data_IF_063600331172
#
_entry.id   IF_063600331172
#
_cell.length_a   1.000
_cell.length_b   1.000
_cell.length_c   1.000
_cell.angle_alpha   90.00
_cell.angle_beta   90.00
_cell.angle_gamma   90.00
#
_symmetry.space_group_name_H-M   'P 1'
#
loop_
_entity.id
_entity.type
_entity.pdbx_description
1 polymer ?
#
# COMPACT_ATOMS: atom_id res chain seq x y z
N UNK A 1 8.81 11.31 18.29
CA UNK A 1 7.69 11.31 18.96
C UNK A 1 6.45 11.72 17.70
N UNK A 2 6.14 12.76 17.06
CA UNK A 2 4.63 12.94 16.29
C UNK A 2 5.13 12.23 15.14
N UNK A 3 6.40 12.16 14.44
CA UNK A 3 5.71 11.40 12.81
C UNK A 3 5.60 9.92 13.51
N UNK A 4 6.40 8.95 14.57
CA UNK A 4 6.20 7.54 15.23
C UNK A 4 4.37 7.53 15.63
N UNK A 5 4.08 8.83 16.05
CA UNK A 5 1.90 8.69 16.55
C UNK A 5 1.77 8.75 15.09
N UNK A 6 1.53 9.38 13.93
CA UNK A 6 1.14 9.65 12.64
C UNK A 6 1.12 8.12 12.34
N UNK A 7 2.86 7.52 11.93
CA UNK A 7 2.46 6.24 11.86
C UNK A 7 1.47 5.02 12.42
N UNK A 8 1.18 5.27 13.41
CA UNK A 8 -0.41 4.35 14.58
C UNK A 8 -1.48 5.48 14.01
N UNK A 9 -1.49 6.66 13.76
CA UNK A 9 -3.13 7.45 13.22
C UNK A 9 -4.16 6.27 13.04
N UNK A 10 -5.04 5.85 12.79
CA UNK A 10 -6.21 5.41 12.77
C UNK A 10 -6.21 5.62 11.38
N UNK A 11 -6.53 7.28 11.07
CA UNK A 11 -6.40 7.75 9.81
C UNK A 11 -5.67 7.41 8.80
N UNK A 12 -4.29 7.02 9.12
CA UNK A 12 -2.87 6.61 8.19
C UNK A 12 -3.10 5.13 8.42
N UNK A 13 -2.68 4.38 9.34
CA UNK A 13 -2.03 3.03 9.30
C UNK A 13 -3.20 2.42 9.21
N UNK A 14 -2.77 0.64 8.90
CA UNK A 14 -3.54 -0.09 8.57
C UNK A 14 -4.16 -0.91 9.69
N UNK A 15 -3.47 -1.18 10.67
CA UNK A 15 -3.95 -2.16 11.38
C UNK A 15 -3.39 -1.46 13.33
N UNK A 16 -3.45 0.06 13.68
CA UNK A 16 -2.63 0.78 14.45
C UNK A 16 -2.95 0.04 16.01
N UNK A 17 -3.32 -0.20 15.98
CA UNK A 17 -3.22 -1.35 17.59
C UNK A 17 -2.57 -2.99 17.58
N UNK A 18 -2.44 -3.22 16.36
CA UNK A 18 -1.67 -4.40 15.95
C UNK A 18 -0.12 -3.46 15.96
N UNK A 19 0.20 -2.38 15.61
CA UNK A 19 1.24 -1.43 15.46
C UNK A 19 1.76 -1.75 13.80
N UNK A 20 1.05 -2.02 13.35
CA UNK A 20 1.11 -2.16 11.48
C UNK A 20 0.76 -0.47 11.07
N UNK A 21 1.57 -0.09 10.15
CA UNK A 21 1.57 0.81 9.04
C UNK A 21 0.44 0.46 8.04
N UNK A 22 1.24 -0.49 7.14
CA UNK A 22 1.12 -1.04 5.93
C UNK A 22 1.98 -2.32 5.55
N UNK A 23 0.98 -2.51 4.38
CA UNK A 23 1.81 -3.89 3.88
C UNK A 23 1.69 -4.97 4.26
N UNK A 24 0.70 -5.52 5.13
CA UNK A 24 0.55 -6.38 5.82
C UNK A 24 0.67 -6.64 7.08
N UNK A 25 2.20 -6.86 7.17
CA UNK A 25 2.72 -6.90 8.53
C UNK A 25 3.96 -6.05 8.66
N UNK A 26 3.81 -4.48 8.22
CA UNK A 26 5.11 -3.07 8.06
C UNK A 26 4.76 -2.65 9.41
N UNK A 27 5.26 -2.95 10.61
CA UNK A 27 5.56 -2.58 11.84
C UNK A 27 5.84 -1.53 12.42
N UNK A 28 5.48 -0.76 13.40
CA UNK A 28 5.89 0.68 13.45
C UNK A 28 7.20 0.23 15.06
N UNK A 29 6.57 -0.70 15.40
CA UNK A 29 7.46 -2.26 16.53
C UNK A 29 6.23 -3.41 16.84
N UNK A 30 7.78 -4.20 17.62
CA UNK A 30 7.00 -5.52 17.75
C UNK A 30 6.16 -5.41 18.59
N UNK A 31 6.01 -4.73 20.03
CA UNK A 31 4.78 -4.43 20.88
C UNK A 31 4.83 -3.43 21.60
N UNK A 32 3.59 -3.00 21.90
CA UNK A 32 3.44 -1.73 22.71
C UNK A 32 4.47 -1.13 23.95
N UNK A 33 5.44 -2.02 24.72
CA UNK A 33 6.28 -2.10 25.88
C UNK A 33 7.56 -1.18 24.94
N UNK A 34 7.80 -1.84 23.78
CA UNK A 34 8.50 -0.81 23.06
C UNK A 34 8.09 0.72 22.81
N UNK A 35 6.99 0.46 21.93
CA UNK A 35 6.65 2.03 22.25
C UNK A 35 6.82 2.98 23.04
N UNK A 36 5.67 2.68 23.90
CA UNK A 36 6.19 3.07 25.92
C UNK A 36 7.30 3.25 25.69
N UNK A 37 8.44 2.76 25.94
CA UNK A 37 10.15 2.96 26.37
C UNK A 37 10.65 4.11 25.29
N UNK A 38 10.33 3.81 24.01
CA UNK A 38 10.68 4.95 23.13
C UNK A 38 10.44 6.10 23.21
N UNK A 39 8.79 6.05 23.51
CA UNK A 39 8.32 7.60 24.05
C UNK A 39 9.41 8.39 25.17
N UNK A 40 9.14 7.23 26.27
CA UNK A 40 9.90 7.70 27.83
C UNK A 40 11.98 8.31 27.21
N UNK A 41 12.42 7.39 26.59
CA UNK A 41 13.39 7.82 25.65
C UNK A 41 13.82 9.08 24.98
N UNK A 42 12.59 9.40 24.02
CA UNK A 42 12.46 10.91 23.36
C UNK A 42 12.24 11.62 24.02
N UNK A 43 11.41 11.62 25.36
CA UNK A 43 10.81 12.71 26.37
C UNK A 43 12.29 13.67 26.90
N UNK A 44 12.76 12.21 27.43
CA UNK A 44 14.26 12.55 28.34
C UNK A 44 15.78 12.49 27.83
N UNK A 45 15.81 12.32 26.31
CA UNK A 45 16.80 12.34 25.57
C UNK A 45 17.38 13.96 25.63
N UNK A 46 18.94 14.12 25.67
CA UNK A 46 18.68 15.54 25.09
C UNK A 46 19.93 15.55 23.60
N UNK A 47 20.25 16.53 23.35
CA UNK A 47 20.91 16.67 22.24
C UNK A 47 22.08 15.87 21.76
N UNK A 48 22.94 15.75 23.08
CA UNK A 48 24.32 15.29 22.93
C UNK A 48 23.92 13.37 23.19
N UNK A 49 22.67 13.07 22.70
CA UNK A 49 22.51 11.63 23.09
C UNK A 49 21.41 10.73 21.38
N UNK A 50 21.98 10.02 20.88
CA UNK A 50 21.62 9.17 20.28
C UNK A 50 20.52 7.86 20.84
N UNK A 51 19.59 7.39 20.57
CA UNK A 51 18.34 6.61 20.76
C UNK A 51 18.74 5.85 19.75
N UNK A 52 19.50 4.12 20.16
CA UNK A 52 20.09 3.02 19.24
C UNK A 52 18.54 2.03 18.91
N UNK A 53 18.00 1.65 18.05
CA UNK A 53 16.80 1.17 17.81
C UNK A 53 17.05 -0.23 17.35
N UNK A 54 16.55 -1.44 17.51
CA UNK A 54 16.89 -2.30 16.68
C UNK A 54 16.19 -3.10 16.94
N UNK A 55 15.34 -3.41 15.35
CA UNK A 55 14.23 -4.25 15.22
C UNK A 55 13.03 -3.52 16.12
N UNK A 56 12.71 -2.35 15.96
CA UNK A 56 11.75 -1.83 17.27
C UNK A 56 12.02 -1.83 18.31
N UNK A 57 13.02 -2.60 19.23
CA UNK A 57 13.42 -2.72 20.48
C UNK A 57 14.23 -1.54 20.74
N UNK A 58 14.33 -0.71 21.92
CA UNK A 58 15.29 0.43 21.85
C UNK A 58 16.38 0.12 23.26
N UNK A 59 17.57 0.05 22.29
CA UNK A 59 18.01 -1.00 22.75
C UNK A 59 19.16 -0.02 24.05
N UNK A 60 19.23 1.65 23.59
CA UNK A 60 19.32 2.56 24.49
C UNK A 60 19.50 4.18 24.14
N UNK A 61 20.06 4.99 24.91
CA UNK A 61 20.65 6.27 25.00
C UNK A 61 22.06 5.80 25.01
N UNK A 62 22.68 6.67 23.81
CA UNK A 62 24.34 6.47 23.64
C UNK A 62 24.98 8.12 23.87
N UNK A 63 25.81 8.46 24.53
CA UNK A 63 26.54 9.57 24.21
C UNK A 63 26.79 9.79 22.77
N UNK A 64 26.42 11.02 22.17
CA UNK A 64 26.82 11.72 20.86
C UNK A 64 26.76 13.40 20.79
N UNK A 65 27.13 13.40 19.29
CA UNK A 65 27.04 15.15 18.97
C UNK A 65 25.87 16.04 18.77
N UNK A 66 25.68 17.31 19.11
CA UNK A 66 24.45 17.87 18.45
C UNK A 66 24.14 17.41 17.15
N UNK A 67 25.30 17.58 16.09
CA UNK A 67 24.92 16.95 14.74
C UNK A 67 24.73 16.28 14.56
N UNK A 68 24.99 15.60 15.17
CA UNK A 68 24.99 13.75 15.21
C UNK A 68 23.27 13.07 14.88
N UNK A 69 22.42 12.09 14.07
CA UNK A 69 21.04 11.46 14.39
C UNK A 69 20.96 11.44 15.66
N UNK A 70 19.62 11.84 15.95
CA UNK A 70 18.87 11.11 17.13
C UNK A 70 18.36 10.39 17.18
N UNK A 71 18.39 9.49 16.44
CA UNK A 71 17.64 8.12 16.78
C UNK A 71 18.53 7.18 15.06
N UNK A 72 19.16 6.13 15.46
CA UNK A 72 19.68 5.16 14.51
C UNK A 72 18.37 3.87 14.43
N UNK A 73 18.10 3.79 13.24
CA UNK A 73 17.20 2.33 13.23
C UNK A 73 17.70 1.50 12.52
N UNK A 74 17.73 0.33 12.78
CA UNK A 74 17.54 -0.85 11.98
C UNK A 74 16.54 -2.02 12.14
N UNK A 75 15.80 -2.56 10.71
CA UNK A 75 14.70 -3.49 11.29
C UNK A 75 14.64 -4.40 10.40
N UNK A 76 14.87 -5.69 10.97
CA UNK A 76 14.76 -7.37 10.15
C UNK A 76 16.18 -7.79 9.42
N UNK A 77 16.86 -6.76 10.23
CA UNK A 77 18.57 -7.13 9.79
C UNK A 77 18.92 -8.46 10.02
N UNK A 78 19.20 -9.18 9.54
CA UNK A 78 20.15 -10.51 9.51
C UNK A 78 20.99 -11.22 8.68
N UNK A 79 21.82 -12.05 9.32
CA UNK A 79 23.21 -12.66 8.56
C UNK A 79 22.23 -13.02 7.43
N UNK A 80 22.46 -13.21 5.79
CA UNK A 80 22.17 -13.55 4.56
C UNK A 80 21.63 -15.00 4.90
N UNK A 81 22.16 -16.13 5.24
CA UNK A 81 21.97 -17.24 5.34
C UNK A 81 20.96 -18.01 6.05
N UNK A 82 20.49 -16.78 6.80
CA UNK A 82 19.29 -16.90 7.80
C UNK A 82 18.16 -16.01 7.71
N UNK A 83 18.05 -15.04 6.53
CA UNK A 83 17.11 -14.37 5.52
C UNK A 83 16.11 -14.75 5.22
N UNK A 84 15.29 -15.75 5.75
CA UNK A 84 14.13 -16.65 5.11
C UNK A 84 13.21 -16.16 6.11
N UNK A 85 11.92 -16.48 4.99
CA UNK A 85 10.56 -16.09 6.06
C UNK A 85 10.44 -16.81 7.00
N UNK A 86 10.39 -18.25 7.30
CA UNK A 86 10.48 -19.14 8.54
C UNK A 86 11.34 -18.27 9.67
N UNK A 87 12.36 -17.96 9.14
CA UNK A 87 12.92 -17.72 10.51
C UNK A 87 12.41 -16.10 10.61
N UNK A 88 12.39 -15.59 9.82
CA UNK A 88 11.57 -14.08 10.50
C UNK A 88 10.03 -14.20 10.88
N UNK A 89 9.58 -15.01 11.07
CA UNK A 89 8.19 -15.44 11.63
C UNK A 89 8.28 -16.11 13.10
N UNK A 90 9.35 -17.45 13.07
CA UNK A 90 10.00 -17.27 14.53
C UNK A 90 10.24 -16.72 15.57
N UNK A 91 11.36 -15.87 15.09
CA UNK A 91 12.06 -14.37 15.20
C UNK A 91 11.43 -13.78 15.48
N UNK A 92 10.22 -13.15 14.95
CA UNK A 92 8.94 -12.37 15.52
C UNK A 92 8.46 -12.84 16.43
N UNK A 93 7.91 -14.07 16.73
CA UNK A 93 7.46 -14.46 17.56
C UNK A 93 8.38 -14.64 19.11
N UNK A 94 9.96 -14.81 19.26
CA UNK A 94 10.15 -14.80 20.42
C UNK A 94 10.49 -13.25 20.20
N UNK A 95 10.29 -12.21 19.88
CA UNK A 95 10.07 -10.70 19.95
C UNK A 95 11.32 -10.56 19.48
N UNK A 96 12.05 -10.52 18.64
CA UNK A 96 13.50 -10.43 18.60
C UNK A 96 14.50 -9.81 17.19
N UNK A 97 12.86 -9.62 16.47
CA UNK A 97 13.06 -9.18 15.05
C UNK A 97 10.99 -8.00 14.97
N UNK A 98 11.54 -7.50 13.91
CA UNK A 98 9.81 -6.83 13.04
C UNK A 98 10.49 -6.98 11.56
N UNK A 99 9.16 -6.81 11.08
CA UNK A 99 9.06 -6.42 9.57
C UNK A 99 9.03 -4.67 9.39
N UNK A 100 9.98 -3.72 9.53
CA UNK A 100 9.96 -2.46 9.24
C UNK A 100 9.41 -1.81 8.08
N UNK A 101 8.98 -2.93 7.33
CA UNK A 101 8.88 -2.14 5.74
C UNK A 101 9.71 -0.83 5.42
N UNK A 102 9.74 -0.07 4.88
CA UNK A 102 10.87 1.24 4.36
C UNK A 102 10.37 1.86 5.32
N UNK A 103 9.01 2.71 5.52
CA UNK A 103 8.54 4.18 6.14
C UNK A 103 7.86 3.74 7.39
N UNK A 104 7.33 2.50 7.42
CA UNK A 104 6.59 1.94 8.72
C UNK A 104 8.05 1.73 9.75
N UNK A 105 8.50 0.98 9.94
CA UNK A 105 9.54 1.09 11.00
C UNK A 105 10.50 2.54 11.16
N UNK A 106 10.72 3.47 10.01
CA UNK A 106 11.28 4.34 9.77
C UNK A 106 10.43 5.94 10.39
N UNK A 107 9.28 5.50 10.81
CA UNK A 107 8.58 6.75 10.96
C UNK A 107 8.24 8.13 10.32
N UNK A 108 8.08 7.80 8.77
CA UNK A 108 7.75 8.76 7.94
C UNK A 108 6.69 8.53 6.79
N UNK A 109 5.77 7.17 7.16
CA UNK A 109 4.47 7.04 6.68
C UNK A 109 3.54 8.19 6.53
N UNK A 110 3.14 8.85 5.78
CA UNK A 110 2.44 10.52 5.37
C UNK A 110 1.34 9.45 4.57
N UNK A 111 0.75 8.25 4.75
CA UNK A 111 -0.66 7.78 4.22
C UNK A 111 -0.22 7.74 2.78
N UNK A 112 -1.32 7.61 1.94
CA UNK A 112 -1.07 6.74 0.78
C UNK A 112 -0.54 7.57 -0.14
N UNK A 113 -0.80 9.44 -0.03
CA UNK A 113 -0.45 10.25 -1.20
C UNK A 113 1.12 10.23 -1.16
N UNK A 114 2.30 9.75 -0.47
CA UNK A 114 3.62 9.55 -0.92
C UNK A 114 3.88 8.47 -2.00
N UNK A 115 3.00 7.92 -2.64
CA UNK A 115 2.91 7.04 -3.35
C UNK A 115 1.71 7.48 -4.43
N UNK A 116 1.24 8.17 -4.62
CA UNK A 116 0.09 8.45 -5.92
C UNK A 116 1.26 9.42 -6.73
N UNK A 117 1.76 10.18 -6.78
CA UNK A 117 2.83 11.19 -7.25
C UNK A 117 3.54 9.60 -8.67
N UNK A 118 4.24 8.57 -7.45
CA UNK A 118 4.93 7.77 -8.21
C UNK A 118 4.18 6.43 -9.20
N UNK A 119 2.88 6.24 -8.59
CA UNK A 119 2.25 5.82 -9.32
C UNK A 119 1.54 6.56 -10.80
N UNK A 120 1.05 7.76 -10.49
CA UNK A 120 1.09 8.12 -11.18
C UNK A 120 1.91 8.75 -12.51
N UNK A 121 3.34 8.69 -12.34
CA UNK A 121 4.83 9.16 -13.43
C UNK A 121 4.65 7.17 -13.98
N UNK A 122 4.48 6.07 -13.21
CA UNK A 122 4.42 4.93 -13.60
C UNK A 122 3.15 4.72 -14.96
N UNK A 123 1.75 5.30 -14.27
CA UNK A 123 0.82 5.29 -15.36
C UNK A 123 1.01 5.87 -16.58
N UNK A 124 1.69 7.34 -17.09
CA UNK A 124 2.19 8.28 -17.44
C UNK A 124 3.61 7.66 -18.41
N UNK A 125 3.99 6.68 -17.59
CA UNK A 125 5.16 5.95 -18.57
C UNK A 125 4.77 5.12 -19.10
N UNK A 126 3.89 4.41 -19.03
CA UNK A 126 2.98 3.21 -19.01
C UNK A 126 2.27 3.71 -20.34
N UNK A 127 1.70 4.56 -20.47
CA UNK A 127 0.77 5.11 -21.61
C UNK A 127 1.69 5.60 -22.96
N UNK A 128 2.73 6.29 -22.38
CA UNK A 128 3.47 6.60 -23.33
C UNK A 128 4.67 5.87 -24.28
N UNK A 129 4.72 4.22 -23.36
CA UNK A 129 5.51 3.25 -23.43
C UNK A 129 5.10 2.28 -24.19
N UNK A 130 4.02 1.51 -24.00
CA UNK A 130 3.19 0.51 -24.41
C UNK A 130 2.06 0.83 -25.19
N UNK A 131 1.04 1.97 -25.09
CA UNK A 131 0.15 2.61 -25.80
C UNK A 131 0.89 3.72 -27.06
N UNK A 132 2.06 4.01 -26.75
CA UNK A 132 2.25 4.98 -27.09
C UNK A 132 1.19 6.23 -27.11
N UNK A 133 1.06 6.72 -26.62
CA UNK A 133 -0.03 7.85 -26.01
C UNK A 133 0.80 8.77 -25.36
N UNK A 134 0.57 10.41 -25.46
CA UNK A 134 1.61 11.24 -24.12
C UNK A 134 -0.41 11.57 -23.33
N UNK A 135 -1.37 11.57 -24.19
CA UNK A 135 -2.73 11.44 -23.20
C UNK A 135 -3.63 10.33 -22.83
N UNK A 136 -3.84 10.02 -21.68
CA UNK A 136 -4.60 8.81 -21.31
C UNK A 136 -5.98 8.80 -21.34
N UNK A 137 -6.51 9.73 -21.68
CA UNK A 137 -8.01 10.04 -21.61
C UNK A 137 -8.62 9.08 -22.81
N UNK A 138 -9.32 8.16 -21.94
CA UNK A 138 -10.81 7.43 -22.35
C UNK A 138 -9.85 5.89 -22.46
N UNK A 139 -8.61 5.66 -22.06
CA UNK A 139 -8.05 4.62 -21.87
C UNK A 139 -8.15 4.08 -20.28
N UNK A 140 -8.13 2.79 -20.52
CA UNK A 140 -8.37 1.62 -19.13
C UNK A 140 -7.80 1.44 -18.46
N UNK A 141 -7.17 1.65 -17.60
CA UNK A 141 -6.67 0.77 -16.82
C UNK A 141 -6.80 -0.01 -15.28
N UNK A 142 -6.70 -1.53 -15.46
CA UNK A 142 -7.12 -2.51 -14.63
C UNK A 142 -5.96 -2.77 -13.68
N UNK A 143 -6.61 -2.73 -12.54
CA UNK A 143 -5.36 -3.43 -11.38
C UNK A 143 -6.36 -3.65 -10.05
N UNK A 144 -5.38 -3.95 -8.61
CA UNK A 144 -6.33 -4.59 -7.91
C UNK A 144 -5.22 -4.10 -6.18
N UNK A 145 -6.07 -4.32 -5.67
CA UNK A 145 -5.79 -3.74 -4.20
C UNK A 145 -5.86 -1.97 -3.86
N UNK A 146 -6.65 -2.38 -2.89
CA UNK A 146 -7.01 -0.57 -2.09
C UNK A 146 -6.66 -0.71 -0.87
N UNK A 147 -5.36 -1.36 -0.77
CA UNK A 147 -5.04 -1.00 0.86
C UNK A 147 -3.98 -0.11 0.85
N UNK A 148 -2.68 0.14 1.95
CA UNK A 148 -2.35 0.85 2.19
C UNK A 148 -1.59 1.60 1.34
N UNK A 149 -1.06 1.34 0.03
CA UNK A 149 0.00 1.66 -1.12
C UNK A 149 -0.74 1.47 -2.25
N UNK A 150 -1.87 0.19 -2.34
CA UNK A 150 -2.55 0.27 -3.18
C UNK A 150 -3.50 0.87 -3.62
N UNK A 151 -4.05 1.82 -3.01
CA UNK A 151 -5.05 2.94 -2.63
C UNK A 151 -5.06 4.28 -3.70
N UNK A 152 -3.50 4.04 -3.62
CA UNK A 152 -3.12 5.77 -4.76
C UNK A 152 -3.49 4.79 -6.07
N UNK A 153 -3.54 3.83 -6.38
CA UNK A 153 -3.88 3.30 -7.70
C UNK A 153 -4.72 4.42 -8.74
N UNK A 154 -6.11 4.12 -8.07
CA UNK A 154 -7.34 4.85 -8.08
C UNK A 154 -7.46 6.53 -8.01
N UNK A 155 -6.82 7.04 -6.97
CA UNK A 155 -6.21 8.34 -7.59
C UNK A 155 -5.09 8.89 -8.78
N UNK A 156 -4.15 8.05 -8.97
CA UNK A 156 -3.14 7.92 -9.81
C UNK A 156 -4.07 8.03 -11.06
N UNK A 157 -4.71 7.29 -11.65
CA UNK A 157 -5.59 6.77 -12.58
C UNK A 157 -6.47 7.98 -13.15
N UNK A 158 -7.17 8.99 -11.93
CA UNK A 158 -7.89 10.42 -12.29
C UNK A 158 -7.16 11.30 -12.50
N UNK A 159 -5.73 11.32 -12.39
CA UNK A 159 -4.85 12.36 -12.60
C UNK A 159 -4.25 12.42 -13.96
N UNK A 160 -3.93 10.97 -14.28
CA UNK A 160 -3.42 10.82 -15.61
C UNK A 160 -4.33 10.90 -16.37
N UNK A 161 -5.59 10.99 -15.83
CA UNK A 161 -7.16 10.68 -16.94
C UNK A 161 -7.64 9.76 -17.95
N UNK A 162 -7.08 8.65 -17.19
CA UNK A 162 -7.98 7.36 -17.74
C UNK A 162 -8.64 7.37 -16.67
N UNK A 163 -9.47 6.16 -17.17
CA UNK A 163 -9.88 5.31 -16.76
C UNK A 163 -9.75 4.27 -15.45
N UNK A 164 -9.54 3.95 -14.10
CA UNK A 164 -9.41 3.46 -13.22
C UNK A 164 -10.02 2.45 -13.05
N UNK A 165 -9.95 1.40 -13.29
CA UNK A 165 -10.54 0.23 -12.72
C UNK A 165 -10.01 -0.59 -11.68
N UNK A 166 -9.70 -0.64 -10.07
CA UNK A 166 -9.20 -1.36 -9.48
C UNK A 166 -9.98 -1.89 -8.34
N UNK A 167 -10.05 -3.18 -8.41
CA UNK A 167 -10.57 -4.63 -7.51
C UNK A 167 -9.99 -4.56 -6.30
N UNK A 168 -11.07 -5.00 -5.35
CA UNK A 168 -10.70 -4.98 -3.97
C UNK A 168 -11.59 -5.81 -3.67
N UNK A 169 -11.42 -6.76 -2.36
CA UNK A 169 -12.41 -8.24 -1.90
C UNK A 169 -13.00 -8.07 -0.42
N UNK A 170 -12.01 -6.94 0.55
CA UNK A 170 -12.64 -6.33 1.52
C UNK A 170 -13.07 -5.05 1.46
N UNK A 171 -14.40 -4.94 1.71
CA UNK A 171 -15.25 -3.84 1.53
C UNK A 171 -15.19 -2.43 2.59
N UNK A 172 -14.39 -3.11 3.81
CA UNK A 172 -13.50 -2.24 4.58
C UNK A 172 -12.96 -1.40 4.29
N UNK A 173 -11.84 -1.97 3.55
CA UNK A 173 -10.71 -1.47 2.37
C UNK A 173 -10.99 -0.45 1.66
N UNK A 174 -12.22 -0.96 0.78
CA UNK A 174 -12.80 -0.28 -0.22
C UNK A 174 -13.66 1.16 -0.03
N UNK A 175 -14.28 0.92 1.39
CA UNK A 175 -15.41 1.63 1.52
C UNK A 175 -14.73 3.32 2.13
N UNK A 176 -12.97 2.82 2.95
CA UNK A 176 -12.37 3.38 3.34
C UNK A 176 -11.48 4.39 2.52
N UNK A 177 -11.57 3.88 0.90
CA UNK A 177 -10.66 4.40 0.41
C UNK A 177 -11.77 6.18 -1.08
N UNK A 178 -13.21 5.09 -0.81
CA UNK A 178 -14.52 5.82 -1.04
C UNK A 178 -14.64 7.18 -0.37
N UNK A 179 -14.62 7.13 0.99
CA UNK A 179 -14.86 7.94 1.98
C UNK A 179 -14.00 8.87 2.11
N UNK A 180 -12.48 8.68 1.25
CA UNK A 180 -11.69 9.59 1.40
C UNK A 180 -11.41 10.16 0.01
N UNK A 181 -12.61 9.87 -0.64
CA UNK A 181 -12.60 10.16 -2.20
C UNK A 181 -11.68 10.08 -3.32
N UNK A 182 -10.96 8.59 -2.85
CA UNK A 182 -9.82 8.05 -3.80
C UNK A 182 -10.48 7.76 -4.69
N UNK A 183 -11.15 6.57 -4.59
CA UNK A 183 -12.53 6.12 -5.36
C UNK A 183 -13.22 6.97 -5.44
N UNK A 184 -13.68 7.49 -7.06
CA UNK A 184 -14.91 8.02 -7.11
C UNK A 184 -16.35 6.77 -7.35
N UNK A 185 -16.43 5.98 -7.59
CA UNK A 185 -17.42 5.17 -7.71
C UNK A 185 -17.30 3.77 -7.13
N UNK A 186 -18.17 3.14 -6.63
CA UNK A 186 -18.04 1.66 -6.42
C UNK A 186 -19.14 0.60 -6.93
N UNK A 187 -18.71 -0.90 -7.41
CA UNK A 187 -19.39 -1.51 -8.24
C UNK A 187 -19.21 -2.79 -7.69
N UNK A 188 -20.37 -3.00 -7.30
CA UNK A 188 -20.23 -5.10 -7.39
C UNK A 188 -20.86 -6.07 -8.02
N UNK A 189 -21.21 -5.52 -9.41
CA UNK A 189 -21.78 -6.58 -10.13
C UNK A 189 -20.81 -6.33 -11.60
N UNK A 190 -20.35 -7.27 -12.12
CA UNK A 190 -19.49 -7.74 -13.34
C UNK A 190 -19.99 -7.18 -14.43
N UNK A 191 -21.62 -7.20 -14.55
CA UNK A 191 -22.45 -6.25 -16.06
C UNK A 191 -22.12 -5.03 -15.87
N UNK A 192 -22.44 -4.68 -15.00
CA UNK A 192 -23.19 -3.12 -14.55
C UNK A 192 -21.17 -2.47 -14.84
N UNK A 193 -19.88 -3.41 -14.37
CA UNK A 193 -18.57 -2.73 -14.38
C UNK A 193 -18.45 -2.37 -15.51
N UNK A 194 -18.37 -3.91 -16.13
CA UNK A 194 -18.23 -3.13 -18.21
C UNK A 194 -19.32 -2.66 -19.04
N UNK A 195 -20.84 -2.67 -18.53
CA UNK A 195 -21.06 -1.55 -19.21
C UNK A 195 -20.52 -0.01 -18.48
N UNK A 196 -20.31 0.54 -17.24
CA UNK A 196 -19.93 1.72 -17.38
C UNK A 196 -18.48 2.03 -17.93
N UNK A 197 -17.23 0.79 -18.07
CA UNK A 197 -15.96 0.95 -18.60
C UNK A 197 -16.38 1.61 -20.22
N UNK A 198 -17.36 1.00 -20.56
CA UNK A 198 -18.29 1.45 -22.56
C UNK A 198 -18.48 2.73 -21.90
N UNK A 199 -19.39 2.77 -20.73
CA UNK A 199 -20.22 4.61 -20.82
C UNK A 199 -18.90 5.12 -20.95
N UNK A 200 -17.99 4.82 -19.82
CA UNK A 200 -16.63 6.06 -19.71
C UNK A 200 -16.04 6.08 -20.79
N UNK A 201 -16.43 4.92 -21.15
CA UNK A 201 -14.38 5.47 -22.63
C UNK A 201 -15.50 5.97 -23.59
N UNK A 202 -17.00 5.65 -24.06
CA UNK A 202 -17.48 6.50 -24.77
C UNK A 202 -17.76 8.02 -24.99
N UNK A 203 -17.87 8.24 -23.43
CA UNK A 203 -18.41 9.69 -22.80
C UNK A 203 -16.77 10.28 -22.98
N UNK A 204 -15.63 9.62 -22.70
CA UNK A 204 -14.48 10.24 -22.43
C UNK A 204 -14.34 10.56 -20.95
N UNK A 205 -15.14 9.91 -19.72
CA UNK A 205 -15.10 10.06 -18.80
C UNK A 205 -13.68 9.76 -17.68
N UNK A 206 -13.23 10.11 -17.18
CA UNK A 206 -11.80 9.93 -16.06
C UNK A 206 -12.41 9.66 -15.09
N UNK A 207 -12.84 9.03 -14.33
CA UNK A 207 -13.28 7.93 -13.47
C UNK A 207 -12.20 7.01 -12.71
N UNK A 208 -12.17 6.98 -11.12
CA UNK A 208 -11.98 5.75 -10.54
C UNK A 208 -13.29 5.16 -9.68
N UNK A 209 -13.12 3.56 -10.29
CA UNK A 209 -13.86 2.64 -10.05
C UNK A 209 -13.48 1.47 -9.07
N UNK A 210 -14.00 1.53 -8.32
CA UNK A 210 -13.75 0.56 -7.10
C UNK A 210 -14.26 -0.61 -7.22
N UNK A 211 -13.66 -1.73 -7.46
CA UNK A 211 -15.17 -3.23 -7.79
C UNK A 211 -14.93 -3.92 -6.50
N UNK A 212 -15.91 -4.50 -5.94
CA UNK A 212 -16.20 -5.20 -4.47
C UNK A 212 -16.06 -6.50 -5.10
N UNK A 213 -14.89 -7.20 -5.41
CA UNK A 213 -14.85 -8.41 -5.73
C UNK A 213 -13.16 -9.02 -6.11
N UNK A 214 -13.17 -10.25 -6.32
CA UNK A 214 -11.67 -10.38 -6.81
C UNK A 214 -11.34 -10.15 -8.14
N UNK A 215 -10.22 -9.66 -8.34
CA UNK A 215 -9.59 -9.32 -9.36
C UNK A 215 -9.56 -10.33 -10.73
N UNK A 216 -9.43 -11.48 -10.31
CA UNK A 216 -9.58 -12.87 -11.13
C UNK A 216 -11.23 -12.85 -11.64
N UNK A 217 -12.24 -12.52 -11.22
CA UNK A 217 -13.37 -12.52 -11.81
C UNK A 217 -13.35 -11.30 -12.78
N UNK A 218 -13.02 -10.00 -12.52
CA UNK A 218 -12.40 -9.11 -13.21
C UNK A 218 -11.64 -9.94 -14.64
N UNK A 219 -10.76 -10.18 -14.97
CA UNK A 219 -9.82 -10.70 -16.35
C UNK A 219 -10.32 -11.64 -16.38
N UNK A 220 -11.35 -12.90 -15.80
CA UNK A 220 -11.81 -13.68 -16.50
C UNK A 220 -13.00 -13.57 -17.41
N UNK A 221 -14.13 -12.13 -17.11
CA UNK A 221 -14.71 -11.55 -17.62
C UNK A 221 -14.68 -10.74 -18.65
N UNK A 222 -13.27 -9.86 -18.62
CA UNK A 222 -12.83 -8.91 -19.62
C UNK A 222 -12.31 -9.84 -20.96
N UNK A 223 -11.69 -11.10 -20.46
CA UNK A 223 -11.15 -12.19 -21.68
C UNK A 223 -12.38 -12.71 -22.46
N UNK A 224 -13.93 -13.21 -21.56
CA UNK A 224 -14.94 -13.71 -22.10
C UNK A 224 -15.79 -12.63 -23.04
N UNK A 225 -15.49 -11.04 -22.79
CA UNK A 225 -16.36 -9.98 -23.76
C UNK A 225 -15.43 -10.08 -24.88
N UNK A 226 -13.86 -9.95 -24.91
CA UNK A 226 -12.69 -10.09 -25.76
C UNK A 226 -13.36 -11.42 -26.65
N UNK A 227 -13.83 -12.49 -26.61
CA UNK A 227 -13.81 -13.46 -26.93
C UNK A 227 -14.97 -13.52 -27.68
N UNK A 228 -15.99 -12.73 -26.93
CA UNK A 228 -17.29 -13.00 -27.51
C UNK A 228 -17.15 -11.90 -29.23
N UNK A 229 -16.91 -10.78 -28.58
CA UNK A 229 -16.77 -9.50 -29.61
C UNK A 229 -16.16 -8.82 -30.07
N UNK A 230 -14.70 -9.35 -29.43
CA UNK A 230 -13.36 -8.85 -30.13
C UNK A 230 -12.97 -7.93 -29.58
N UNK A 231 -13.73 -7.03 -28.70
CA UNK A 231 -13.73 -5.63 -27.92
C UNK A 231 -12.37 -5.60 -26.78
N UNK A 232 -11.52 -5.04 -26.96
CA UNK A 232 -10.55 -4.82 -25.60
C UNK A 232 -10.85 -3.54 -24.57
N UNK A 233 -11.47 -4.16 -23.67
CA UNK A 233 -11.88 -3.61 -22.76
C UNK A 233 -10.98 -2.88 -21.44
N UNK A 234 -9.48 -3.44 -21.52
CA UNK A 234 -8.25 -2.99 -20.69
C UNK A 234 -6.96 -3.01 -21.81
N UNK A 235 -6.81 -1.39 -21.97
CA UNK A 235 -5.56 -0.84 -22.27
C UNK A 235 -4.45 -1.20 -21.45
N UNK A 236 -4.44 -0.83 -20.47
CA UNK A 236 -3.27 -1.34 -19.37
C UNK A 236 -3.81 -2.37 -17.88
N UNK A 237 -3.33 -3.51 -18.11
CA UNK A 237 -3.16 -4.60 -16.72
C UNK A 237 -1.62 -4.20 -15.58
N UNK A 238 -2.34 -4.18 -14.45
CA UNK A 238 -1.35 -4.23 -13.39
C UNK A 238 -2.02 -5.14 -11.88
N UNK A 239 -1.60 -5.41 -11.09
CA UNK A 239 -1.92 -5.84 -9.97
C UNK A 239 -0.88 -5.11 -8.49
N UNK A 240 -1.72 -4.79 -7.93
CA UNK A 240 -0.99 -4.52 -6.57
C UNK A 240 -1.61 -5.23 -4.94
N UNK A 241 -1.74 -6.66 -5.38
CA UNK A 241 -1.97 -7.58 -4.34
C UNK A 241 -0.96 -7.81 -3.64
N UNK A 242 -1.01 -7.79 -2.01
CA UNK A 242 0.29 -7.89 -1.50
C UNK A 242 0.94 -9.71 -1.51
N UNK A 243 1.01 -10.01 -2.32
CA UNK A 243 1.63 -11.11 -3.54
C UNK A 243 2.99 -11.26 -2.33
N UNK A 244 3.84 -10.16 -1.93
CA UNK A 244 5.04 -10.49 -1.08
C UNK A 244 4.60 -11.44 0.50
N UNK A 245 3.54 -11.93 0.45
CA UNK A 245 2.54 -12.34 1.66
C UNK A 245 1.68 -12.51 1.15
N UNK A 246 1.55 -13.89 0.50
CA UNK A 246 0.23 -14.57 -0.33
C UNK A 246 -0.65 -15.26 0.95
N UNK A 247 -0.09 -15.87 1.73
CA UNK A 247 -0.48 -16.78 2.72
C UNK A 247 -0.88 -15.99 4.36
N UNK A 248 -0.51 -15.28 4.64
CA UNK A 248 -1.18 -14.30 5.48
C UNK A 248 -2.20 -13.37 5.61
N UNK A 249 -3.09 -13.62 4.37
CA UNK A 249 -3.93 -12.48 4.17
C UNK A 249 -3.60 -11.29 2.91
N UNK A 250 -2.24 -11.34 2.49
CA UNK A 250 -1.71 -10.90 1.59
C UNK A 250 -2.21 -10.77 0.12
N UNK A 251 -3.14 -12.21 -0.22
CA UNK A 251 -3.60 -12.48 -1.26
C UNK A 251 -4.81 -13.23 -0.86
N UNK A 252 -5.80 -12.79 -2.00
CA UNK A 252 -7.14 -14.08 -1.57
C UNK A 252 -7.65 -14.83 -2.39
N UNK A 253 -7.88 -15.50 -2.93
CA UNK A 253 -8.43 -16.98 -3.74
C UNK A 253 -9.58 -16.73 -4.60
N UNK A 254 -9.69 -16.76 -5.26
CA UNK A 254 -11.35 -16.87 -6.82
C UNK A 254 -12.21 -17.54 -5.63
N UNK A 255 -11.62 -18.66 -5.27
CA UNK A 255 -12.69 -20.18 -5.09
C UNK A 255 -13.05 -19.93 -3.78
#
# INVERSE_FOLDING_TARGET
MLMIMNNLDPKVAQFPHELVTYGGNGQVFSNWAQFWLVMKYLIKMTRSQTLVMMSGHPLGLFPSNPPGPRMILTNGMMVPNYSTRINYDRLFALGVTMYGQMTAGSYCYIGPQGIVHGTTLTLMNAGRKYLNVSDMTGKVYVSSGLGGMSGAQAKAAVICGCIGVISEVDPCVLQKRYDQGWVQEMIDDLDSLISRIRECRKKKITTSIGFKGNIVDIWERIREEYEKTGELLADLGSDQTSCHNPFDGGYYPVQ
#
